data_IF_889159121144
#
_entry.id   IF_889159121144
#
_cell.length_a   1.000
_cell.length_b   1.000
_cell.length_c   1.000
_cell.angle_alpha   90.00
_cell.angle_beta   90.00
_cell.angle_gamma   90.00
#
_symmetry.space_group_name_H-M   'P 1'
#
loop_
_entity.id
_entity.type
_entity.pdbx_description
1 polymer ?
#
# COMPACT_ATOMS: atom_id res chain seq x y z
N UNK A 1 21.99 -36.38 -21.20
CA UNK A 1 21.64 -35.46 -21.70
C UNK A 1 21.80 -35.02 -20.36
N UNK A 2 22.34 -33.63 -20.51
CA UNK A 2 22.52 -33.04 -19.50
C UNK A 2 21.45 -32.11 -19.25
N UNK A 3 20.91 -32.22 -18.46
CA UNK A 3 19.79 -31.76 -18.04
C UNK A 3 19.78 -29.66 -17.78
N UNK A 4 19.13 -29.63 -19.22
CA UNK A 4 19.04 -27.73 -19.30
C UNK A 4 18.92 -27.13 -18.06
N UNK A 5 19.79 -26.28 -17.35
CA UNK A 5 19.62 -25.52 -16.33
C UNK A 5 18.82 -24.27 -16.23
N UNK A 6 17.93 -24.88 -15.34
CA UNK A 6 16.78 -23.89 -15.86
C UNK A 6 17.30 -22.16 -15.69
N UNK A 7 16.23 -21.13 -16.06
CA UNK A 7 16.96 -19.73 -15.67
C UNK A 7 16.71 -19.39 -14.19
N UNK A 8 16.57 -18.41 -14.10
CA UNK A 8 16.48 -18.17 -12.17
C UNK A 8 14.66 -17.95 -11.93
N UNK A 9 14.35 -17.26 -13.30
CA UNK A 9 12.75 -16.97 -13.25
C UNK A 9 12.34 -18.06 -13.01
N UNK A 10 12.28 -19.17 -14.19
CA UNK A 10 11.63 -20.54 -14.11
C UNK A 10 12.11 -21.04 -12.76
N UNK A 11 12.94 -21.26 -12.30
CA UNK A 11 13.23 -21.98 -11.00
C UNK A 11 12.71 -21.44 -10.08
N UNK A 12 12.28 -20.06 -9.84
CA UNK A 12 11.36 -19.14 -8.74
C UNK A 12 10.05 -20.01 -9.18
N UNK A 13 9.50 -19.18 -10.19
CA UNK A 13 8.30 -20.16 -10.84
C UNK A 13 8.11 -20.87 -10.54
N UNK A 14 8.74 -22.30 -10.70
CA UNK A 14 8.68 -23.96 -10.49
C UNK A 14 8.60 -24.11 -8.75
N UNK A 15 9.85 -23.49 -8.42
CA UNK A 15 9.11 -23.64 -6.35
C UNK A 15 8.13 -22.86 -5.88
N UNK A 16 7.87 -21.41 -6.44
CA UNK A 16 6.83 -21.22 -5.88
C UNK A 16 5.54 -21.96 -6.15
N UNK A 17 4.49 -21.77 -7.43
CA UNK A 17 4.02 -22.84 -7.36
C UNK A 17 4.00 -24.62 -6.96
N UNK A 18 4.68 -24.95 -5.98
CA UNK A 18 4.70 -25.86 -5.12
C UNK A 18 3.74 -25.69 -3.99
N UNK A 19 3.87 -24.24 -3.47
CA UNK A 19 3.06 -23.78 -2.19
C UNK A 19 1.71 -22.92 -2.61
N UNK A 20 1.57 -22.61 -3.83
CA UNK A 20 0.29 -22.23 -4.00
C UNK A 20 -1.15 -23.00 -3.34
N UNK A 21 -2.03 -21.90 -2.65
CA UNK A 21 -2.32 -22.15 -1.47
C UNK A 21 -2.31 -22.23 -0.18
N UNK A 22 -1.23 -22.16 -0.05
CA UNK A 22 -0.63 -22.32 1.19
C UNK A 22 -1.22 -21.05 2.21
N UNK A 23 -1.44 -21.57 3.38
CA UNK A 23 -2.07 -20.80 4.50
C UNK A 23 -1.44 -20.55 5.29
N UNK A 24 -1.31 -19.13 6.40
CA UNK A 24 -0.43 -19.20 7.40
C UNK A 24 -1.11 -18.40 8.36
N UNK A 25 -0.96 -18.59 9.77
CA UNK A 25 -2.07 -17.37 10.94
C UNK A 25 -0.67 -16.70 11.01
N UNK A 26 -1.05 -15.66 11.85
CA UNK A 26 -0.46 -14.80 12.64
C UNK A 26 0.19 -15.33 13.77
N UNK A 27 -0.62 -16.41 14.43
CA UNK A 27 0.46 -17.46 15.48
C UNK A 27 1.43 -18.39 14.69
N UNK A 28 1.29 -19.28 13.52
CA UNK A 28 2.56 -19.34 13.25
C UNK A 28 3.69 -18.38 12.82
N UNK A 29 3.42 -17.30 12.28
CA UNK A 29 4.23 -16.42 12.06
C UNK A 29 4.77 -16.43 13.50
N UNK A 30 4.24 -16.04 14.56
CA UNK A 30 4.71 -15.14 15.61
C UNK A 30 5.86 -16.72 16.20
N UNK A 31 5.40 -18.07 16.12
CA UNK A 31 6.12 -19.15 16.78
C UNK A 31 7.11 -19.41 16.02
N UNK A 32 7.22 -18.69 14.71
CA UNK A 32 8.63 -18.79 13.67
C UNK A 32 9.67 -17.76 14.71
N UNK A 33 9.87 -17.14 15.32
CA UNK A 33 10.11 -16.21 16.01
C UNK A 33 10.51 -15.04 15.33
N UNK A 34 11.85 -14.00 15.98
CA UNK A 34 11.73 -12.76 15.42
C UNK A 34 12.04 -12.48 14.41
N UNK A 35 12.78 -12.86 13.35
CA UNK A 35 13.04 -13.24 11.97
C UNK A 35 12.05 -13.23 10.70
N UNK A 36 11.12 -13.76 11.64
CA UNK A 36 9.28 -13.83 10.70
C UNK A 36 8.49 -13.03 11.64
N UNK A 37 8.51 -12.18 12.53
CA UNK A 37 7.94 -11.58 13.06
C UNK A 37 8.27 -9.74 12.61
N UNK A 38 9.24 -9.15 12.38
CA UNK A 38 9.48 -7.99 11.21
C UNK A 38 8.49 -7.69 9.97
N UNK A 39 7.71 -8.47 10.48
CA UNK A 39 6.95 -8.07 8.87
C UNK A 39 5.18 -7.63 9.96
N UNK A 40 5.21 -7.52 10.84
CA UNK A 40 4.32 -6.93 11.92
C UNK A 40 5.03 -6.27 13.41
N UNK A 41 4.38 -5.25 12.58
CA UNK A 41 5.06 -3.20 13.42
C UNK A 41 4.14 -3.72 14.39
N UNK A 42 3.03 -3.74 14.56
CA UNK A 42 1.61 -3.64 15.45
C UNK A 42 0.50 -4.67 15.04
N UNK A 43 0.56 -5.31 17.07
CA UNK A 43 -0.22 -6.44 16.85
C UNK A 43 -1.78 -5.92 17.70
N UNK A 44 -1.58 -4.52 18.28
CA UNK A 44 -2.40 -3.71 18.96
C UNK A 44 -3.02 -2.32 18.13
N UNK A 45 -4.08 -1.65 18.17
CA UNK A 45 -3.97 -0.43 17.74
C UNK A 45 -4.25 0.43 18.73
N UNK A 46 -2.96 1.39 19.22
CA UNK A 46 -2.63 1.69 20.10
C UNK A 46 -2.45 2.86 19.35
N UNK A 47 -2.67 4.09 20.36
CA UNK A 47 -2.84 5.78 20.17
C UNK A 47 -1.39 6.26 19.49
N UNK A 48 -0.13 5.61 19.77
CA UNK A 48 1.09 5.64 19.64
C UNK A 48 1.70 5.19 18.05
N UNK A 49 1.20 3.92 18.42
CA UNK A 49 1.55 3.45 16.92
C UNK A 49 0.23 4.35 15.10
N UNK A 50 -0.60 4.08 15.47
CA UNK A 50 -1.69 5.37 15.22
C UNK A 50 -0.80 6.60 14.68
N UNK A 51 0.23 6.96 15.45
CA UNK A 51 0.27 8.66 16.03
C UNK A 51 1.56 8.52 14.57
N UNK A 52 2.52 7.24 15.05
CA UNK A 52 3.88 7.40 14.08
C UNK A 52 3.56 7.11 12.63
N UNK A 53 2.35 5.82 12.50
CA UNK A 53 1.95 6.03 11.18
C UNK A 53 1.26 7.07 10.30
N UNK A 54 1.03 7.73 10.89
CA UNK A 54 -0.04 9.04 10.57
C UNK A 54 0.86 10.35 10.13
N UNK A 55 1.81 10.28 11.41
CA UNK A 55 3.33 10.93 11.07
C UNK A 55 4.36 10.83 9.78
N UNK A 56 4.59 9.13 9.63
CA UNK A 56 5.22 8.99 8.77
C UNK A 56 4.60 9.34 6.78
N UNK A 57 3.32 9.09 6.83
CA UNK A 57 2.86 9.85 5.61
C UNK A 57 1.93 10.94 5.62
N UNK A 58 2.54 12.06 6.67
CA UNK A 58 2.14 13.34 6.92
C UNK A 58 0.73 13.09 6.75
N UNK A 59 -0.14 12.67 7.38
CA UNK A 59 -1.67 12.62 7.53
C UNK A 59 -1.97 13.65 8.35
N UNK A 60 -2.51 14.69 8.74
CA UNK A 60 -3.00 15.56 9.69
C UNK A 60 -4.27 15.61 9.72
N UNK A 61 -5.27 14.39 9.28
CA UNK A 61 -6.95 14.31 9.87
C UNK A 61 -7.00 14.07 11.14
N UNK A 62 -7.46 15.26 12.28
CA UNK A 62 -7.44 15.01 12.94
C UNK A 62 -8.42 13.77 14.05
N UNK A 63 -8.74 13.30 13.06
CA UNK A 63 -9.80 11.70 13.71
C UNK A 63 -8.53 10.44 14.04
N UNK A 64 -7.90 11.14 13.27
CA UNK A 64 -6.36 9.67 13.34
C UNK A 64 -5.51 10.29 14.12
N UNK A 65 -5.40 11.62 14.85
CA UNK A 65 -4.20 11.75 15.81
C UNK A 65 -5.13 13.16 17.14
N UNK A 66 -6.16 12.88 17.37
CA UNK A 66 -6.48 13.27 18.32
C UNK A 66 -7.86 12.64 19.35
N UNK A 67 -7.82 12.32 19.97
CA UNK A 67 -8.72 11.18 21.27
C UNK A 67 -9.79 11.62 21.28
N UNK A 68 -9.85 13.35 21.84
CA UNK A 68 -10.93 14.22 22.12
C UNK A 68 -11.65 14.39 20.84
N UNK A 69 -11.34 14.57 19.57
CA UNK A 69 -11.87 14.61 18.87
C UNK A 69 -12.68 13.81 18.13
N UNK A 70 -11.84 12.20 18.54
CA UNK A 70 -12.30 11.32 17.89
C UNK A 70 -13.77 10.91 18.92
N UNK A 71 -13.92 10.99 20.70
CA UNK A 71 -14.63 11.00 21.37
C UNK A 71 -15.70 11.47 20.96
N UNK A 72 -15.92 13.05 20.06
CA UNK A 72 -16.69 13.66 19.84
C UNK A 72 -17.34 12.63 18.36
N UNK A 73 -16.64 12.46 17.60
CA UNK A 73 -17.02 11.56 16.27
C UNK A 73 -18.20 10.47 16.56
N UNK A 74 -18.59 10.38 15.79
CA UNK A 74 -19.57 8.79 15.41
C UNK A 74 -18.95 7.68 16.23
N UNK A 75 -18.16 7.04 15.78
CA UNK A 75 -16.79 6.38 16.30
C UNK A 75 -17.02 6.10 17.39
N UNK A 76 -17.18 7.28 18.01
CA UNK A 76 -17.05 7.50 20.08
C UNK A 76 -15.34 6.95 20.39
N UNK A 77 -14.33 7.08 19.49
CA UNK A 77 -12.78 6.53 19.60
C UNK A 77 -11.95 7.08 18.75
N UNK A 78 -10.61 7.43 19.15
CA UNK A 78 -9.60 7.66 18.01
C UNK A 78 -9.57 6.09 17.30
N UNK A 79 -9.95 6.87 15.60
CA UNK A 79 -9.25 4.94 14.72
C UNK A 79 -8.70 5.60 14.03
N UNK A 80 -8.23 4.14 13.68
CA UNK A 80 -6.79 4.16 12.64
C UNK A 80 -7.28 4.47 11.27
N UNK A 81 -6.68 5.31 10.33
CA UNK A 81 -6.58 5.46 8.46
C UNK A 81 -6.72 3.59 8.45
N UNK A 82 -7.57 3.84 7.19
CA UNK A 82 -8.07 2.15 6.47
C UNK A 82 -6.87 1.98 6.46
N UNK A 83 -5.44 2.26 6.03
CA UNK A 83 -4.45 1.71 5.45
C UNK A 83 -2.95 1.70 6.65
N UNK A 84 -4.11 1.39 8.00
CA UNK A 84 -2.95 1.57 9.26
C UNK A 84 -2.90 -0.33 9.26
N UNK A 85 -3.78 -0.97 8.87
CA UNK A 85 -3.62 -2.78 9.04
C UNK A 85 -2.33 -3.60 8.08
N UNK A 86 -1.76 -2.63 7.13
CA UNK A 86 -0.69 -2.27 6.88
C UNK A 86 0.22 -2.66 7.61
N UNK A 87 0.11 -2.22 9.09
CA UNK A 87 1.17 -2.47 9.74
C UNK A 87 0.91 -3.34 10.69
N UNK A 88 -0.03 -4.01 10.97
CA UNK A 88 -0.15 -5.33 11.59
C UNK A 88 0.18 -6.32 10.65
N UNK A 89 -0.20 -6.85 9.36
CA UNK A 89 0.40 -7.63 8.52
C UNK A 89 1.45 -7.33 7.46
N UNK A 90 2.28 -7.07 7.24
CA UNK A 90 3.05 -6.36 5.78
C UNK A 90 2.82 -7.38 4.87
N UNK A 91 2.02 -7.17 4.07
CA UNK A 91 2.35 -8.89 2.71
C UNK A 91 2.82 -8.67 2.08
N UNK A 92 4.19 -8.68 2.16
CA UNK A 92 5.43 -8.70 0.96
C UNK A 92 5.73 -9.36 1.92
N UNK A 93 6.15 -10.73 1.72
CA UNK A 93 7.12 -12.27 2.31
C UNK A 93 7.40 -12.89 1.44
N UNK A 94 8.18 -12.49 0.87
CA UNK A 94 9.23 -13.47 -0.08
C UNK A 94 9.27 -14.82 -0.30
N UNK A 95 9.29 -15.06 1.10
CA UNK A 95 10.10 -16.53 1.69
C UNK A 95 8.72 -17.50 2.43
N UNK A 96 7.91 -16.28 2.42
CA UNK A 96 6.42 -17.39 2.29
C UNK A 96 6.26 -18.02 1.45
N UNK A 97 6.25 -17.54 -0.05
CA UNK A 97 6.01 -17.85 -1.58
C UNK A 97 7.10 -19.29 -1.76
N UNK A 98 8.21 -19.06 -0.93
CA UNK A 98 8.88 -20.33 -1.26
C UNK A 98 10.60 -19.62 -1.50
N UNK A 99 11.29 -20.87 -1.92
CA UNK A 99 12.86 -20.20 -1.43
C UNK A 99 13.18 -19.14 -2.55
N UNK A 100 13.73 -18.21 -1.92
CA UNK A 100 14.62 -17.22 -2.45
C UNK A 100 15.56 -18.07 -3.54
N UNK A 101 15.51 -17.32 -4.65
CA UNK A 101 16.69 -17.82 -5.71
C UNK A 101 17.28 -16.23 -6.35
N UNK A 102 19.02 -16.76 -6.28
CA UNK A 102 19.82 -15.35 -6.79
C UNK A 102 19.61 -14.97 -7.52
N UNK A 103 19.78 -13.86 -7.80
CA UNK A 103 20.04 -12.89 -9.06
C UNK A 103 18.33 -13.13 -9.63
N UNK A 104 17.57 -12.81 -8.87
CA UNK A 104 16.38 -12.24 -8.48
C UNK A 104 15.90 -11.32 -8.03
N UNK A 105 15.34 -10.08 -8.46
CA UNK A 105 14.97 -9.28 -7.81
C UNK A 105 13.51 -9.07 -7.88
N UNK A 106 12.77 -8.54 -6.54
CA UNK A 106 11.04 -8.49 -6.53
C UNK A 106 10.38 -7.16 -6.04
N UNK A 107 9.42 -6.58 -6.97
CA UNK A 107 9.28 -5.29 -6.73
C UNK A 107 7.29 -4.94 -6.51
N UNK A 108 7.21 -4.46 -5.58
CA UNK A 108 5.24 -4.24 -5.11
C UNK A 108 5.11 -3.39 -6.17
N UNK A 109 4.03 -3.86 -6.83
CA UNK A 109 3.23 -3.72 -8.07
C UNK A 109 1.94 -2.98 -7.63
N UNK A 110 1.30 -3.58 -6.89
CA UNK A 110 -0.14 -3.43 -6.47
C UNK A 110 -0.97 -3.92 -5.68
N UNK A 111 -2.31 -3.27 -4.85
CA UNK A 111 -2.72 -4.21 -4.43
C UNK A 111 -4.46 -4.03 -4.77
N UNK A 112 -5.31 -5.01 -4.15
CA UNK A 112 -6.53 -4.55 -3.79
C UNK A 112 -7.40 -4.69 -2.90
N UNK A 113 -7.83 -3.52 -1.71
CA UNK A 113 -8.72 -4.07 -0.87
C UNK A 113 -9.85 -3.65 -0.17
N UNK A 114 -10.39 -4.69 0.48
CA UNK A 114 -11.97 -3.97 0.79
C UNK A 114 -11.70 -4.35 2.75
N UNK A 115 -12.46 -3.14 2.65
CA UNK A 115 -12.52 -2.61 4.11
C UNK A 115 -14.25 -3.17 4.90
N UNK A 116 -14.52 -3.76 5.70
CA UNK A 116 -15.72 -4.05 6.16
C UNK A 116 -16.00 -3.01 7.80
N UNK A 117 -15.06 -2.85 8.27
CA UNK A 117 -15.13 -2.35 9.61
C UNK A 117 -14.31 -1.11 9.60
N UNK A 118 -14.17 -0.02 10.83
CA UNK A 118 -13.33 1.19 11.23
C UNK A 118 -12.34 -0.07 12.33
N UNK A 119 -11.15 0.25 12.36
CA UNK A 119 -9.97 0.01 12.78
C UNK A 119 -10.28 1.03 14.12
N UNK A 120 -10.46 0.85 15.18
CA UNK A 120 -10.63 1.62 16.66
C UNK A 120 -8.83 1.66 17.56
N UNK A 121 -8.68 2.35 17.77
CA UNK A 121 -8.04 2.40 19.32
C UNK A 121 -8.38 1.70 20.81
N UNK A 122 -7.48 0.52 20.40
CA UNK A 122 -7.75 -1.07 21.68
C UNK A 122 -8.22 -2.20 20.75
N UNK A 123 -8.53 -2.31 19.06
CA UNK A 123 -8.12 -3.26 18.66
C UNK A 123 -7.03 -3.71 18.85
N UNK A 124 -6.77 -5.18 19.07
CA UNK A 124 -6.69 -6.53 18.67
C UNK A 124 -5.88 -7.33 17.44
N UNK A 125 -5.07 -7.46 16.62
CA UNK A 125 -5.42 -8.05 15.18
C UNK A 125 -4.77 -9.54 15.24
N UNK A 126 -5.96 -10.30 14.39
CA UNK A 126 -4.94 -11.46 14.19
C UNK A 126 -5.28 -11.64 12.63
N UNK A 127 -4.30 -12.05 11.86
CA UNK A 127 -4.58 -12.45 10.31
C UNK A 127 -4.47 -13.63 9.90
N UNK A 128 -5.19 -13.78 8.65
CA UNK A 128 -4.73 -15.21 7.77
C UNK A 128 -4.06 -14.72 6.54
N UNK A 129 -3.11 -15.36 6.16
CA UNK A 129 -2.17 -15.16 4.56
C UNK A 129 -2.36 -16.12 3.83
N UNK A 130 -2.81 -16.07 2.52
CA UNK A 130 -2.57 -17.18 1.38
C UNK A 130 -1.35 -16.53 0.85
N UNK A 131 -0.35 -17.47 0.68
CA UNK A 131 0.84 -17.06 -0.16
C UNK A 131 1.83 -18.58 -0.61
N UNK A 132 1.93 -18.01 -1.62
CA UNK A 132 1.20 -17.41 -3.02
C UNK A 132 -0.16 -17.97 -3.22
N UNK A 133 -0.87 -17.08 -3.53
CA UNK A 133 -2.46 -17.61 -3.77
C UNK A 133 -2.67 -17.38 -5.36
N UNK A 134 -1.80 -17.16 -6.25
CA UNK A 134 -1.32 -17.52 -7.78
C UNK A 134 -0.53 -16.69 -7.88
N UNK A 135 0.69 -17.28 -9.46
CA UNK A 135 1.93 -16.87 -9.99
C UNK A 135 1.34 -17.20 -11.00
N UNK A 136 1.49 -15.70 -11.85
CA UNK A 136 1.50 -15.40 -13.36
C UNK A 136 3.10 -15.48 -14.25
N UNK A 137 3.41 -16.22 -15.08
CA UNK A 137 4.43 -15.69 -15.77
C UNK A 137 4.15 -15.44 -16.73
N UNK A 138 4.57 -13.86 -17.38
CA UNK A 138 4.55 -13.40 -18.38
C UNK A 138 5.33 -12.43 -18.99
N UNK A 139 5.15 -12.26 -20.17
CA UNK A 139 5.92 -11.36 -21.20
C UNK A 139 6.13 -9.88 -20.66
N UNK A 140 7.31 -9.04 -20.61
CA UNK A 140 7.39 -7.89 -19.74
C UNK A 140 8.42 -7.10 -20.34
N UNK A 141 8.40 -5.78 -20.86
CA UNK A 141 9.55 -4.47 -21.60
C UNK A 141 10.67 -4.22 -20.55
N UNK A 142 10.05 -4.46 -19.43
CA UNK A 142 11.12 -4.68 -17.66
C UNK A 142 12.34 -5.88 -18.16
N UNK A 143 11.62 -6.84 -18.38
CA UNK A 143 13.06 -7.65 -17.71
C UNK A 143 12.73 -8.65 -18.57
N UNK A 144 12.47 -9.02 -19.73
CA UNK A 144 11.58 -10.01 -20.84
C UNK A 144 10.69 -10.62 -20.33
N UNK A 145 11.00 -12.00 -19.36
CA UNK A 145 10.20 -12.37 -18.40
C UNK A 145 9.95 -11.97 -17.06
N UNK A 146 8.44 -11.92 -16.59
CA UNK A 146 8.72 -11.84 -15.28
C UNK A 146 7.44 -12.92 -14.80
N UNK A 147 7.86 -12.74 -13.15
CA UNK A 147 6.24 -13.41 -12.81
C UNK A 147 5.75 -12.53 -11.50
N UNK A 148 4.29 -12.33 -11.51
CA UNK A 148 3.71 -11.73 -11.01
C UNK A 148 3.04 -12.84 -9.69
N UNK A 149 3.49 -12.64 -8.62
CA UNK A 149 3.04 -13.32 -7.64
C UNK A 149 1.94 -12.27 -6.86
N UNK A 150 0.71 -13.03 -6.47
CA UNK A 150 0.08 -12.53 -5.64
C UNK A 150 -0.40 -13.27 -4.12
N UNK A 151 -0.66 -12.63 -3.59
CA UNK A 151 -1.10 -12.74 -2.00
C UNK A 151 -2.20 -12.72 -1.18
N UNK A 152 -2.86 -13.18 -0.16
CA UNK A 152 -4.54 -12.53 -0.19
C UNK A 152 -4.48 -12.69 1.57
N UNK A 153 -4.50 -11.57 2.47
CA UNK A 153 -4.72 -11.46 3.40
C UNK A 153 -6.15 -11.10 4.15
N UNK A 154 -6.82 -11.60 5.26
CA UNK A 154 -7.50 -11.18 5.44
C UNK A 154 -7.33 -11.10 7.20
N UNK A 155 -7.69 -10.24 7.84
CA UNK A 155 -7.38 -9.25 9.05
C UNK A 155 -8.98 -9.50 9.79
N UNK A 156 -8.67 -9.92 11.32
CA UNK A 156 -9.72 -9.91 11.95
C UNK A 156 -9.45 -9.09 13.41
N UNK A 157 -10.35 -8.63 13.68
CA UNK A 157 -10.30 -8.31 15.36
C UNK A 157 -10.51 -9.33 16.65
N UNK A 158 -10.34 -8.78 17.35
CA UNK A 158 -10.80 -9.22 18.70
C UNK A 158 -12.01 -9.96 18.31
N UNK A 159 -12.44 -11.58 18.95
CA UNK A 159 -13.68 -11.78 18.77
C UNK A 159 -14.18 -12.33 17.14
N UNK A 160 -13.01 -12.24 16.24
CA UNK A 160 -13.02 -13.25 14.94
C UNK A 160 -13.62 -12.56 13.96
N UNK A 161 -14.01 -11.54 14.26
CA UNK A 161 -14.81 -10.35 13.09
C UNK A 161 -13.39 -10.15 11.92
N UNK A 162 -14.25 -10.16 10.85
CA UNK A 162 -13.35 -9.72 10.15
C UNK A 162 -13.61 -8.66 9.61
N UNK A 163 -12.48 -7.23 9.36
CA UNK A 163 -12.61 -6.35 9.33
C UNK A 163 -12.12 -5.08 7.93
N UNK A 164 -11.23 -6.39 7.38
CA UNK A 164 -10.57 -6.21 6.25
C UNK A 164 -10.19 -7.12 5.30
N UNK A 165 -9.92 -7.14 3.71
CA UNK A 165 -9.54 -8.18 3.20
C UNK A 165 -8.46 -7.38 2.29
N UNK A 166 -6.99 -7.93 1.87
CA UNK A 166 -6.16 -7.57 1.11
C UNK A 166 -5.69 -8.23 0.42
N UNK A 167 -4.98 -8.08 -1.35
CA UNK A 167 -4.56 -8.74 -1.79
C UNK A 167 -3.58 -7.84 -2.29
N UNK A 168 -2.02 -8.46 -2.33
CA UNK A 168 -1.51 -7.77 -2.83
C UNK A 168 -0.74 -8.61 -4.12
N UNK A 169 0.25 -8.16 -5.25
CA UNK A 169 1.12 -8.62 -6.31
C UNK A 169 2.16 -8.03 -6.43
N UNK A 170 3.50 -9.10 -6.05
CA UNK A 170 4.55 -8.29 -6.63
C UNK A 170 5.03 -8.66 -7.69
N UNK A 171 6.09 -8.12 -8.78
CA UNK A 171 6.44 -8.14 -9.95
C UNK A 171 8.07 -8.96 -9.40
N UNK A 172 8.14 -10.30 -10.40
CA UNK A 172 9.58 -10.82 -9.56
C UNK A 172 10.26 -10.73 -11.48
N UNK A 173 11.68 -10.76 -11.20
CA UNK A 173 12.36 -10.36 -12.33
C UNK A 173 13.87 -10.74 -12.04
N UNK A 174 14.17 -11.22 -13.37
CA UNK A 174 15.65 -11.78 -13.09
C UNK A 174 16.96 -10.18 -13.59
N UNK A 175 17.45 -10.00 -12.36
CA UNK A 175 18.10 -8.34 -12.47
C UNK A 175 19.12 -8.76 -13.76
N UNK A 176 20.15 -9.57 -13.99
CA UNK A 176 20.42 -9.35 -15.45
C UNK A 176 19.99 -8.48 -16.73
N UNK A 177 18.94 -9.42 -16.98
CA UNK A 177 17.28 -8.98 -17.76
C UNK A 177 16.67 -7.62 -17.13
N UNK A 178 16.67 -6.86 -16.22
CA UNK A 178 16.45 -5.48 -15.52
C UNK A 178 17.72 -4.93 -15.78
N UNK A 179 18.84 -5.29 -15.73
CA UNK A 179 19.77 -4.45 -16.22
C UNK A 179 20.26 -4.01 -18.03
N UNK A 180 19.96 -5.40 -18.43
CA UNK A 180 19.92 -5.33 -19.84
C UNK A 180 18.84 -4.52 -20.65
N UNK A 181 17.30 -4.19 -19.96
CA UNK A 181 16.33 -3.55 -20.64
C UNK A 181 16.91 -2.12 -20.28
N UNK A 182 17.06 -1.50 -19.28
CA UNK A 182 17.22 -0.36 -18.48
C UNK A 182 16.15 0.38 -18.73
N UNK A 183 14.95 -0.31 -18.90
CA UNK A 183 13.92 0.93 -19.29
C UNK A 183 13.42 1.81 -18.23
N UNK A 184 14.19 2.30 -16.77
CA UNK A 184 13.82 3.08 -16.24
C UNK A 184 15.08 4.30 -15.77
N UNK A 185 16.13 3.91 -17.16
CA UNK A 185 17.46 4.59 -16.83
C UNK A 185 17.60 6.31 -16.88
N UNK A 186 16.20 6.40 -17.67
CA UNK A 186 15.69 7.75 -16.98
C UNK A 186 15.78 8.31 -16.41
N UNK A 187 15.50 7.53 -15.27
CA UNK A 187 14.96 7.89 -13.48
C UNK A 187 16.34 8.60 -12.97
N UNK A 188 17.42 7.98 -13.75
CA UNK A 188 18.54 8.40 -12.66
C UNK A 188 19.18 9.71 -12.44
N UNK A 189 18.24 10.55 -13.48
CA UNK A 189 18.60 12.27 -13.46
C UNK A 189 17.92 12.86 -12.19
N UNK A 190 18.24 13.57 -11.56
CA UNK A 190 17.24 14.19 -10.53
C UNK A 190 16.55 15.14 -10.76
N UNK A 191 15.62 15.44 -10.08
CA UNK A 191 14.70 16.82 -10.60
C UNK A 191 15.32 18.35 -10.35
N UNK A 192 15.33 19.84 -11.24
CA UNK A 192 15.85 20.63 -10.68
C UNK A 192 14.86 21.41 -10.66
N UNK A 193 14.47 21.87 -9.33
CA UNK A 193 13.15 23.14 -8.70
C UNK A 193 13.68 24.17 -9.21
N UNK A 194 13.46 24.73 -9.67
CA UNK A 194 12.98 26.72 -8.80
C UNK A 194 12.79 27.48 -8.22
N UNK A 195 13.21 28.36 -7.59
CA UNK A 195 12.72 28.55 -5.78
C UNK A 195 10.96 29.20 -6.98
N UNK A 196 10.31 29.07 -7.78
CA UNK A 196 9.61 29.98 -8.77
C UNK A 196 8.72 27.95 -8.14
N UNK A 197 9.01 26.89 -8.61
CA UNK A 197 8.67 25.48 -8.84
C UNK A 197 8.18 25.01 -6.69
N UNK A 198 9.05 25.43 -6.15
CA UNK A 198 9.39 25.10 -4.94
C UNK A 198 7.79 25.79 -4.17
N UNK A 199 7.90 26.85 -4.52
CA UNK A 199 6.74 28.33 -4.01
C UNK A 199 5.53 27.58 -4.34
N UNK A 200 5.48 27.12 -5.87
CA UNK A 200 4.05 26.28 -6.21
C UNK A 200 3.49 25.06 -5.79
N UNK A 201 4.69 24.86 -5.46
CA UNK A 201 4.58 23.02 -4.78
C UNK A 201 3.94 23.14 -3.23
N UNK A 202 4.91 24.25 -2.37
CA UNK A 202 4.55 24.47 -0.96
C UNK A 202 2.79 25.36 -0.89
N UNK A 203 2.95 25.79 -1.96
CA UNK A 203 1.27 26.44 -1.60
C UNK A 203 0.31 25.45 -2.42
N UNK A 204 0.71 24.82 -2.75
CA UNK A 204 -0.12 23.70 -3.61
C UNK A 204 -0.42 22.71 -2.71
N UNK A 205 0.68 22.49 -1.78
CA UNK A 205 0.33 21.18 -0.46
C UNK A 205 -0.57 22.36 0.90
N UNK A 206 -0.29 23.56 1.12
CA UNK A 206 -0.93 24.23 2.00
C UNK A 206 -2.35 24.43 1.27
N UNK A 207 -2.43 24.12 0.03
CA UNK A 207 -4.14 24.10 -0.05
C UNK A 207 -4.67 22.67 0.37
N UNK A 208 -4.12 22.02 0.70
CA UNK A 208 -4.98 20.46 1.02
C UNK A 208 -6.27 20.92 2.20
N UNK A 209 -7.43 20.03 1.77
CA UNK A 209 -8.58 20.52 2.45
C UNK A 209 -8.73 18.82 3.39
N UNK A 210 -8.96 18.74 4.85
CA UNK A 210 -9.42 18.08 5.67
C UNK A 210 -10.96 18.15 5.98
N UNK A 211 -11.99 17.58 5.33
CA UNK A 211 -13.21 17.92 5.49
C UNK A 211 -13.62 17.56 6.93
N UNK A 212 -12.89 16.56 7.45
CA UNK A 212 -13.49 16.28 8.97
C UNK A 212 -14.79 16.04 8.95
N UNK A 213 -15.19 16.57 10.07
CA UNK A 213 -16.35 16.41 10.68
C UNK A 213 -17.57 16.99 10.10
N UNK A 214 -17.21 17.87 9.12
CA UNK A 214 -18.29 18.55 7.90
C UNK A 214 -18.45 17.53 6.99
N UNK A 215 -20.01 16.40 7.27
CA UNK A 215 -20.31 15.74 6.35
C UNK A 215 -20.50 15.75 5.13
N UNK A 216 -20.25 14.69 4.25
CA UNK A 216 -20.53 14.71 2.65
C UNK A 216 -21.50 13.79 2.69
N UNK A 217 -22.25 14.71 2.33
CA UNK A 217 -23.69 14.11 1.59
C UNK A 217 -23.47 12.99 0.09
N UNK A 218 -24.16 12.14 -0.38
CA UNK A 218 -24.41 11.54 -1.44
C UNK A 218 -24.85 12.48 -2.55
N UNK A 219 -25.93 13.36 -2.01
CA UNK A 219 -26.72 13.61 -3.27
C UNK A 219 -25.94 14.87 -3.40
N UNK A 220 -24.85 15.38 -2.62
CA UNK A 220 -23.90 16.68 -2.93
C UNK A 220 -22.89 16.40 -3.94
N UNK A 221 -22.78 14.85 -4.30
CA UNK A 221 -21.16 14.59 -5.44
C UNK A 221 -22.00 14.20 -6.50
N UNK A 222 -21.27 14.84 -7.96
CA UNK A 222 -21.72 14.86 -8.90
C UNK A 222 -20.86 13.70 -9.61
N UNK A 223 -20.46 13.13 -11.05
CA UNK A 223 -20.12 12.21 -11.61
C UNK A 223 -19.04 13.42 -12.38
N UNK A 224 -18.04 13.67 -12.38
CA UNK A 224 -16.92 14.61 -12.72
C UNK A 224 -16.69 15.34 -11.76
N UNK A 225 -16.56 15.40 -10.52
CA UNK A 225 -16.07 16.07 -9.16
C UNK A 225 -15.03 16.23 -9.42
N UNK A 226 -13.76 16.96 -9.22
CA UNK A 226 -12.78 16.72 -8.90
C UNK A 226 -12.23 17.04 -7.28
N UNK A 227 -11.86 16.00 -6.83
CA UNK A 227 -11.08 15.68 -5.57
C UNK A 227 -9.63 17.02 -5.29
N UNK A 228 -9.99 17.79 -4.11
CA UNK A 228 -9.30 18.64 -3.99
C UNK A 228 -7.31 18.02 -3.79
N UNK A 229 -6.47 18.20 -4.55
CA UNK A 229 -5.52 17.43 -4.70
C UNK A 229 -4.61 17.00 -3.19
N UNK A 230 -4.12 16.05 -2.82
CA UNK A 230 -3.08 16.02 -2.15
C UNK A 230 -1.84 16.40 -2.95
N UNK A 231 -0.26 16.59 -2.19
CA UNK A 231 0.87 16.62 -2.84
C UNK A 231 1.52 16.49 -1.88
N UNK A 232 2.66 16.04 -1.98
CA UNK A 232 3.81 15.61 -1.70
C UNK A 232 4.95 15.38 -2.20
N UNK A 233 6.33 16.09 -1.53
CA UNK A 233 7.66 16.16 -1.95
C UNK A 233 7.92 17.66 -2.03
N UNK A 234 9.05 18.11 -2.78
CA UNK A 234 10.18 17.31 -3.43
C UNK A 234 10.57 16.09 -1.83
N UNK A 235 10.66 14.78 -2.24
CA UNK A 235 10.84 14.06 -1.46
C UNK A 235 12.04 13.45 -0.77
N UNK A 236 12.28 13.99 0.42
CA UNK A 236 13.79 13.40 1.05
C UNK A 236 13.95 12.31 1.63
N UNK A 237 15.14 11.87 1.93
CA UNK A 237 15.13 10.80 2.72
C UNK A 237 14.48 11.04 4.45
N UNK A 238 14.19 11.99 4.82
CA UNK A 238 13.71 12.43 5.86
C UNK A 238 12.31 11.83 5.68
N UNK A 239 11.72 12.13 4.82
CA UNK A 239 10.35 11.42 4.06
C UNK A 239 10.44 9.77 4.08
N UNK A 240 11.02 8.94 3.38
CA UNK A 240 11.45 8.22 3.27
C UNK A 240 11.69 7.10 4.67
N UNK A 241 12.52 7.93 5.60
CA UNK A 241 13.00 7.33 7.05
C UNK A 241 11.43 7.60 7.96
N UNK A 242 11.11 8.40 7.82
CA UNK A 242 9.65 8.49 8.53
C UNK A 242 8.46 7.79 8.23
N UNK A 243 8.24 7.31 7.17
CA UNK A 243 7.48 6.50 6.05
C UNK A 243 8.07 5.03 6.68
N UNK A 244 9.36 4.27 6.66
CA UNK A 244 9.65 3.58 7.60
C UNK A 244 9.46 3.22 8.60
N UNK A 245 9.82 4.30 9.67
CA UNK A 245 9.40 3.86 11.20
C UNK A 245 8.09 3.86 11.43
N UNK A 246 6.97 4.38 10.89
CA UNK A 246 5.68 4.45 10.74
C UNK A 246 5.00 2.91 10.12
N UNK A 247 5.21 2.53 8.86
CA UNK A 247 4.37 1.86 7.99
C UNK A 247 5.23 0.58 7.79
N UNK A 248 6.41 0.56 7.99
CA UNK A 248 7.22 -0.56 7.15
C UNK A 248 7.88 -0.95 8.29
N UNK A 249 7.57 -2.24 8.43
CA UNK A 249 7.84 -3.09 9.28
C UNK A 249 9.88 -3.94 9.37
N UNK A 250 9.97 -3.99 8.22
CA UNK A 250 11.47 -4.79 8.01
C UNK A 250 12.64 -3.78 8.57
N UNK A 251 12.58 -2.15 8.47
CA UNK A 251 13.74 -1.63 8.68
C UNK A 251 14.21 -1.38 9.84
N UNK A 252 15.51 -2.47 10.18
CA UNK A 252 16.01 -2.80 11.23
C UNK A 252 17.71 -2.06 11.17
N UNK A 253 18.39 -2.34 12.28
CA UNK A 253 19.54 -1.68 12.54
C UNK A 253 20.36 -3.29 11.80
N UNK A 254 21.52 -2.75 10.88
CA UNK A 254 22.22 -3.36 10.17
C UNK A 254 23.13 -4.82 10.92
N UNK A 255 23.30 -4.63 12.15
CA UNK A 255 23.24 -5.62 13.56
C UNK A 255 22.04 -6.87 13.49
N UNK A 256 20.92 -6.41 13.43
CA UNK A 256 19.88 -7.06 13.65
C UNK A 256 19.53 -8.07 12.56
N UNK A 257 19.39 -7.37 11.24
CA UNK A 257 19.27 -7.75 9.94
C UNK A 257 20.44 -8.81 9.94
N UNK A 258 21.46 -8.76 9.93
CA UNK A 258 22.58 -9.96 10.05
C UNK A 258 22.17 -10.99 10.58
N UNK A 259 21.62 -10.80 12.10
CA UNK A 259 21.71 -11.82 12.86
C UNK A 259 19.98 -12.62 12.72
N UNK A 260 19.10 -11.51 12.61
CA UNK A 260 17.51 -12.03 12.07
C UNK A 260 17.50 -12.69 10.55
N UNK A 261 18.33 -12.23 9.88
CA UNK A 261 18.19 -12.89 8.49
C UNK A 261 19.77 -13.76 7.83
N UNK A 262 20.29 -14.48 8.96
CA UNK A 262 21.51 -14.82 8.74
C UNK A 262 21.16 -16.34 8.12
N UNK A 263 19.90 -17.24 8.19
CA UNK A 263 20.17 -18.10 7.42
C UNK A 263 19.77 -18.00 5.66
N UNK A 264 19.81 -16.30 5.45
CA UNK A 264 19.52 -16.10 3.61
C UNK A 264 20.84 -15.13 3.94
N UNK A 265 21.67 -15.89 2.72
CA UNK A 265 22.86 -15.00 2.12
C UNK A 265 22.34 -13.53 1.76
N UNK A 266 22.33 -12.65 2.50
CA UNK A 266 22.12 -11.12 1.88
C UNK A 266 23.31 -11.20 1.01
N UNK A 267 23.90 -11.37 0.11
CA UNK A 267 24.94 -10.66 -0.89
C UNK A 267 25.33 -9.39 -0.47
N UNK A 268 26.51 -9.24 -0.35
CA UNK A 268 27.29 -7.71 0.45
C UNK A 268 27.17 -6.78 0.04
N UNK A 269 25.76 -6.64 -0.83
CA UNK A 269 25.38 -5.01 -1.49
C UNK A 269 24.06 -5.16 -0.75
N UNK A 270 23.99 -4.99 0.65
CA UNK A 270 22.78 -4.40 1.03
C UNK A 270 23.31 -2.42 1.04
N UNK A 271 23.19 -2.08 0.25
CA UNK A 271 23.32 -0.64 -0.01
C UNK A 271 21.99 -0.21 0.12
N UNK A 272 22.32 1.20 0.89
CA UNK A 272 20.84 1.55 0.96
C UNK A 272 19.54 1.38 -0.24
N UNK A 273 20.12 1.26 -1.51
CA UNK A 273 19.44 1.15 -2.63
C UNK A 273 18.75 -0.42 -2.36
N UNK A 274 17.39 0.12 -1.92
CA UNK A 274 16.41 -0.91 -0.84
C UNK A 274 15.97 -1.96 -2.59
N UNK A 275 16.48 -1.78 -3.36
CA UNK A 275 15.96 -2.02 -4.84
C UNK A 275 17.20 -3.01 -5.43
N UNK A 276 18.35 -3.31 -5.37
CA UNK A 276 19.28 -3.55 -6.42
C UNK A 276 19.38 -3.33 -7.55
N UNK A 277 18.48 -2.10 -7.63
CA UNK A 277 18.43 -1.64 -8.92
C UNK A 277 19.40 -0.45 -8.96
N UNK A 278 20.23 -0.87 -10.15
CA UNK A 278 21.15 0.08 -10.56
C UNK A 278 20.81 1.53 -11.10
N UNK A 279 19.58 2.32 -10.07
CA UNK A 279 19.69 3.55 -10.16
C UNK A 279 20.59 4.21 -9.21
N UNK A 280 21.09 5.51 -9.49
CA UNK A 280 22.19 6.36 -8.52
C UNK A 280 20.76 7.27 -7.82
N UNK A 281 20.13 7.23 -8.14
CA UNK A 281 18.85 7.41 -7.17
C UNK A 281 18.23 6.54 -6.13
N UNK A 282 17.47 7.04 -5.05
CA UNK A 282 16.91 5.69 -3.94
C UNK A 282 15.34 6.35 -4.24
N UNK A 283 14.52 4.57 -5.07
CA UNK A 283 13.34 4.76 -4.82
C UNK A 283 13.09 4.74 -3.55
N UNK A 284 11.55 5.07 -3.44
CA UNK A 284 10.95 5.12 -2.01
C UNK A 284 10.08 3.57 -1.95
N UNK A 285 9.93 3.35 -1.00
CA UNK A 285 9.11 1.81 -0.95
C UNK A 285 7.23 2.18 -1.59
N UNK A 286 6.99 1.31 -2.50
CA UNK A 286 5.83 1.56 -3.41
C UNK A 286 4.64 1.83 -2.49
N UNK A 287 4.62 1.18 -1.10
CA UNK A 287 3.11 1.76 -0.45
C UNK A 287 3.35 2.93 0.36
N UNK A 288 4.42 3.72 0.02
CA UNK A 288 4.65 4.94 0.69
C UNK A 288 3.79 5.63 -0.29
N UNK A 289 4.18 6.20 -1.43
CA UNK A 289 3.05 7.15 -2.38
C UNK A 289 1.48 6.41 -2.37
N UNK A 290 2.05 5.05 -1.93
CA UNK A 290 0.32 4.36 -2.16
C UNK A 290 -0.71 5.08 -1.15
N UNK A 291 0.15 5.48 0.20
CA UNK A 291 -0.68 5.75 1.52
C UNK A 291 -0.92 7.24 1.81
N UNK A 292 -0.44 8.19 0.42
CA UNK A 292 -1.12 9.35 0.12
C UNK A 292 -2.24 9.22 -0.44
N UNK A 293 -2.79 8.26 -1.07
CA UNK A 293 -4.06 8.23 -1.83
C UNK A 293 -5.05 7.95 -0.96
N UNK A 294 -5.01 7.58 0.21
CA UNK A 294 -5.76 7.36 1.45
C UNK A 294 -5.87 8.57 2.23
N UNK A 295 -4.95 9.29 1.89
CA UNK A 295 -5.26 10.86 2.11
C UNK A 295 -5.92 11.82 1.93
N UNK A 296 -5.64 11.49 0.47
CA UNK A 296 -6.50 12.34 -0.26
C UNK A 296 -8.29 11.33 -0.37
N UNK A 297 -8.55 10.27 0.04
CA UNK A 297 -9.74 9.84 0.01
C UNK A 297 -10.84 10.06 1.10
N UNK A 298 -9.87 9.98 2.39
CA UNK A 298 -10.22 10.22 3.79
C UNK A 298 -10.48 11.47 3.88
N UNK A 299 -9.69 12.78 3.78
CA UNK A 299 -9.71 14.07 3.78
C UNK A 299 -11.07 14.14 3.21
N UNK A 300 -11.21 13.91 1.75
CA UNK A 300 -12.37 14.06 0.94
C UNK A 300 -13.85 13.74 1.65
N UNK A 301 -13.66 12.39 2.23
CA UNK A 301 -15.35 11.66 2.27
C UNK A 301 -15.62 12.41 4.01
N UNK A 302 -14.86 13.10 4.69
CA UNK A 302 -15.30 13.35 6.13
C UNK A 302 -15.71 11.81 6.60
N UNK A 303 -15.47 12.50 7.97
CA UNK A 303 -15.93 11.19 9.26
C UNK A 303 -16.76 10.26 8.99
N UNK A 304 -17.78 10.75 8.29
CA UNK A 304 -19.12 10.12 7.95
C UNK A 304 -19.43 9.52 7.23
N UNK A 305 -17.88 9.54 6.16
CA UNK A 305 -18.16 8.59 4.68
C UNK A 305 -17.28 7.13 5.22
N UNK A 306 -16.85 5.81 4.68
CA UNK A 306 -16.54 5.25 4.72
C UNK A 306 -16.03 4.71 3.22
N UNK A 307 -14.42 4.33 3.62
CA UNK A 307 -13.71 3.93 1.82
C UNK A 307 -14.05 2.44 2.23
N UNK A 308 -14.59 1.80 1.45
CA UNK A 308 -15.05 0.50 0.94
C UNK A 308 -14.33 -0.10 -0.02
N UNK A 309 -13.57 0.17 -1.01
CA UNK A 309 -12.97 -0.49 -1.92
C UNK A 309 -11.29 0.26 -2.39
N UNK A 310 -10.51 -0.05 -2.26
CA UNK A 310 -9.62 0.17 -3.06
C UNK A 310 -8.48 -0.85 -3.96
N UNK A 311 -8.22 0.29 -5.00
CA UNK A 311 -6.90 -0.94 -5.97
C UNK A 311 -5.99 0.40 -6.56
N UNK A 312 -4.54 -0.43 -6.31
CA UNK A 312 -3.55 0.53 -7.02
C UNK A 312 -2.83 -0.08 -7.77
N UNK A 313 -2.36 0.18 -8.88
CA UNK A 313 -1.26 -0.35 -10.03
C UNK A 313 -0.34 0.76 -9.88
N UNK A 314 1.09 0.11 -9.46
CA UNK A 314 2.07 0.90 -9.84
C UNK A 314 2.83 0.97 -11.13
N UNK A 315 3.13 1.88 -11.91
CA UNK A 315 3.13 2.03 -13.15
C UNK A 315 4.88 2.52 -13.25
N UNK A 316 5.20 3.52 -12.71
CA UNK A 316 7.26 3.42 -12.39
C UNK A 316 7.42 3.84 -10.84
N UNK A 317 8.17 3.71 -10.45
CA UNK A 317 8.99 4.03 -9.26
C UNK A 317 8.97 5.66 -8.74
N UNK A 318 8.88 6.33 -7.77
CA UNK A 318 8.67 7.18 -7.10
C UNK A 318 10.32 7.60 -6.16
N UNK A 319 10.73 8.37 -6.79
CA UNK A 319 12.09 8.36 -6.59
C UNK A 319 12.29 9.81 -5.50
N UNK A 320 13.51 9.44 -4.37
CA UNK A 320 13.60 10.64 -3.46
C UNK A 320 13.98 12.07 -4.72
N UNK A 321 13.90 12.87 -4.31
CA UNK A 321 13.53 14.83 -5.54
C UNK A 321 12.31 14.45 -6.13
N UNK A 322 11.39 13.46 -5.92
CA UNK A 322 10.03 13.91 -7.26
C UNK A 322 9.44 14.39 -6.09
N UNK A 323 8.70 15.08 -6.40
CA UNK A 323 7.67 15.74 -6.37
C UNK A 323 6.04 14.91 -7.06
N UNK A 324 5.14 14.35 -6.00
CA UNK A 324 3.92 13.99 -6.77
C UNK A 324 2.52 14.78 -6.17
N UNK A 325 1.49 15.00 -7.34
CA UNK A 325 0.27 15.21 -6.93
C UNK A 325 -0.87 13.81 -7.14
N UNK A 326 -1.57 13.73 -6.61
CA UNK A 326 -2.35 12.46 -5.81
C UNK A 326 -3.66 13.13 -6.45
N UNK A 327 -4.20 13.39 -7.36
CA UNK A 327 -5.76 13.70 -7.82
C UNK A 327 -6.90 12.39 -7.33
N UNK A 328 -7.58 12.76 -7.82
CA UNK A 328 -8.94 12.00 -7.64
C UNK A 328 -10.33 12.79 -8.90
N UNK A 329 -10.69 11.95 -8.98
CA UNK A 329 -12.12 12.19 -10.24
C UNK A 329 -13.69 11.53 -10.17
N UNK A 330 -14.42 12.19 -9.51
CA UNK A 330 -15.98 10.99 -9.32
C UNK A 330 -16.19 10.62 -10.42
N UNK A 331 -16.50 9.14 -10.73
CA UNK A 331 -16.61 8.59 -12.19
C UNK A 331 -18.11 7.99 -11.88
N UNK A 332 -18.04 7.06 -10.87
CA UNK A 332 -19.89 7.30 -10.90
C UNK A 332 -20.56 6.86 -9.57
N UNK A 333 -21.95 6.99 -9.57
CA UNK A 333 -22.74 7.02 -8.44
C UNK A 333 -23.71 5.94 -8.37
N UNK A 334 -24.11 5.39 -7.38
CA UNK A 334 -25.06 3.84 -7.49
C UNK A 334 -25.09 3.99 -6.11
N UNK A 335 -26.33 3.20 -6.09
CA UNK A 335 -26.80 2.69 -4.82
C UNK A 335 -26.89 0.82 -5.19
N UNK A 336 -26.05 0.33 -4.06
CA UNK A 336 -25.85 -1.19 -3.77
C UNK A 336 -26.03 -1.93 -2.36
N UNK A 337 -27.51 -1.97 -2.28
CA UNK A 337 -27.97 -3.12 -1.16
C UNK A 337 -28.35 -1.82 0.06
N UNK A 338 -28.54 -0.84 -0.43
CA UNK A 338 -28.49 0.31 0.67
C UNK A 338 -27.13 0.88 1.20
N UNK A 339 -26.37 1.26 0.14
CA UNK A 339 -25.23 1.49 0.62
C UNK A 339 -25.13 2.57 -0.62
N UNK A 340 -25.13 3.93 -0.49
CA UNK A 340 -24.86 4.69 -1.35
C UNK A 340 -23.52 5.21 -1.96
N UNK A 341 -23.45 4.58 -2.79
CA UNK A 341 -21.69 4.49 -3.35
C UNK A 341 -21.44 5.50 -4.13
N UNK A 342 -20.04 6.11 -3.81
CA UNK A 342 -19.16 6.88 -5.39
C UNK A 342 -18.08 5.92 -5.73
N UNK A 343 -17.65 5.82 -6.71
CA UNK A 343 -16.48 5.10 -7.39
C UNK A 343 -15.89 6.55 -7.62
N UNK A 344 -14.43 6.49 -7.36
CA UNK A 344 -13.31 7.38 -7.77
C UNK A 344 -11.93 6.78 -8.47
N UNK A 345 -11.70 7.77 -9.60
CA UNK A 345 -10.31 7.22 -10.02
C UNK A 345 -9.64 8.30 -9.63
N UNK A 346 -8.35 7.47 -9.46
CA UNK A 346 -7.53 8.17 -8.35
C UNK A 346 -5.99 7.59 -9.29
N UNK A 347 -5.51 9.30 -9.26
CA UNK A 347 -4.27 8.98 -9.94
C UNK A 347 -3.09 9.36 -9.01
N UNK A 348 -1.66 8.91 -9.36
CA UNK A 348 -0.38 9.73 -8.38
C UNK A 348 0.21 10.30 -10.15
N UNK A 349 0.13 11.79 -10.18
CA UNK A 349 1.23 12.37 -11.45
C UNK A 349 2.63 12.87 -10.91
N UNK A 350 3.67 12.79 -11.67
CA UNK A 350 4.58 13.26 -10.73
C UNK A 350 4.75 14.70 -11.49
N UNK A 351 5.80 15.36 -11.29
CA UNK A 351 6.33 17.10 -11.64
C UNK A 351 6.62 16.78 -13.17
N UNK A 352 6.99 15.41 -13.49
CA UNK A 352 7.26 15.74 -15.31
C UNK A 352 5.59 15.14 -15.85
N UNK A 353 4.71 15.28 -15.18
CA UNK A 353 3.23 15.09 -16.12
C UNK A 353 3.51 13.51 -16.31
N UNK A 354 4.00 12.69 -15.70
CA UNK A 354 4.18 10.65 -15.73
C UNK A 354 3.35 10.58 -14.83
N UNK A 355 2.71 9.13 -14.82
CA UNK A 355 1.40 8.32 -14.09
C UNK A 355 2.75 8.20 -13.32
N UNK A 356 2.76 7.64 -12.15
CA UNK A 356 3.25 6.84 -11.11
C UNK A 356 2.48 5.25 -10.60
N UNK A 357 1.50 5.91 -9.96
CA UNK A 357 0.42 4.85 -9.74
C UNK A 357 -0.78 5.63 -9.97
N UNK A 358 -1.76 4.22 -10.82
CA UNK A 358 -3.17 4.36 -11.23
C UNK A 358 -4.08 3.63 -10.36
N UNK A 359 -5.44 3.76 -10.10
CA UNK A 359 -6.43 2.71 -9.20
C UNK A 359 -7.34 3.75 -9.21
N UNK A 360 -8.24 3.14 -8.14
CA UNK A 360 -9.88 3.55 -7.98
C UNK A 360 -9.93 3.44 -6.35
N UNK A 361 -11.02 4.06 -5.97
CA UNK A 361 -11.75 3.43 -4.72
C UNK A 361 -13.25 3.42 -5.03
N UNK A 362 -13.85 3.16 -3.89
CA UNK A 362 -15.26 2.95 -4.01
C UNK A 362 -15.34 3.53 -2.48
N UNK A 363 -16.13 4.50 -2.18
CA UNK A 363 -16.57 5.45 -1.02
C UNK A 363 -18.23 5.20 -0.89
N UNK A 364 -18.17 4.90 0.44
CA UNK A 364 -19.98 4.65 0.81
C UNK A 364 -20.14 5.90 1.87
N UNK A 365 -21.21 7.24 1.73
CA UNK A 365 -21.54 8.28 2.26
C UNK A 365 -22.57 8.46 2.30
N UNK A 366 -22.96 8.93 4.07
CA UNK A 366 -23.98 9.34 4.40
C UNK A 366 -25.28 9.68 3.29
N UNK A 367 -26.43 9.29 3.59
CA UNK A 367 -27.49 10.16 2.58
C UNK A 367 -28.25 10.95 3.70
N UNK A 368 -28.65 12.23 3.36
CA UNK A 368 -29.75 12.60 3.89
C UNK A 368 -31.13 12.49 4.11
N UNK A 369 -31.32 11.76 2.75
CA UNK A 369 -32.83 11.19 2.64
C UNK A 369 -32.91 9.81 3.76
N UNK A 370 -31.56 8.86 3.55
CA UNK A 370 -31.88 6.98 3.91
C UNK A 370 -30.75 7.07 5.23
N UNK A 371 -30.15 8.28 5.85
CA UNK A 371 -29.29 7.99 6.83
C UNK A 371 -28.24 7.73 7.09
N UNK A 372 -27.12 7.31 8.05
CA UNK A 372 -25.84 7.48 7.89
C UNK A 372 -25.52 5.67 6.85
N UNK A 373 -23.81 5.36 7.24
CA UNK A 373 -23.32 4.77 6.38
C UNK A 373 -23.50 3.43 6.76
N UNK A 374 -24.26 2.66 5.51
CA UNK A 374 -24.32 0.97 6.02
C UNK A 374 -23.35 0.34 5.67
N UNK A 375 -22.09 -0.10 6.44
CA UNK A 375 -21.06 -0.65 6.21
C UNK A 375 -21.53 -1.91 5.49
N UNK A 376 -20.34 -2.67 4.95
CA UNK A 376 -20.26 -3.79 3.40
C UNK A 376 -20.01 -5.16 4.53
N UNK A 377 -21.30 -6.38 4.32
CA UNK A 377 -21.08 -7.43 5.00
C UNK A 377 -19.65 -8.18 4.39
N UNK A 378 -19.16 -8.67 4.87
CA UNK A 378 -18.00 -9.73 4.25
C UNK A 378 -18.60 -10.79 3.96
N UNK A 379 -19.75 -10.85 2.59
CA UNK A 379 -20.11 -11.47 1.84
C UNK A 379 -18.70 -12.27 1.21
N UNK A 380 -18.73 -13.73 0.83
CA UNK A 380 -17.99 -14.61 0.46
C UNK A 380 -17.38 -14.47 -0.41
N UNK A 381 -15.88 -13.97 -0.46
CA UNK A 381 -15.51 -13.14 -0.62
C UNK A 381 -15.00 -13.53 -2.69
N UNK A 382 -15.89 -12.54 -3.54
CA UNK A 382 -15.50 -12.87 -5.18
C UNK A 382 -14.08 -13.12 -5.03
N UNK A 383 -13.25 -14.13 -5.77
CA UNK A 383 -11.99 -13.85 -6.30
C UNK A 383 -12.04 -12.94 -6.56
N UNK A 384 -10.35 -12.01 -6.14
CA UNK A 384 -9.90 -10.60 -6.99
C UNK A 384 -10.14 -10.78 -8.52
N UNK A 385 -11.10 -10.04 -9.03
CA UNK A 385 -11.10 -9.71 -10.48
C UNK A 385 -9.59 -9.68 -10.87
N UNK A 386 -9.02 -10.47 -12.41
CA UNK A 386 -8.08 -9.95 -12.54
C UNK A 386 -7.97 -8.72 -12.89
N UNK A 387 -6.76 -8.42 -12.45
CA UNK A 387 -6.92 -7.23 -12.71
C UNK A 387 -6.08 -6.86 -14.27
N UNK A 388 -6.95 -6.00 -14.78
CA UNK A 388 -7.32 -5.97 -16.28
C UNK A 388 -6.05 -5.79 -17.09
N UNK A 389 -6.17 -7.07 -17.89
CA UNK A 389 -5.11 -7.88 -19.02
C UNK A 389 -4.99 -6.24 -20.06
#
# INVERSE_FOLDING_TARGET
MTAEKLSPIDQLYTEWNKNIGHIITSEEHRAKGPGFANSVLNYDCTRDAIRIFVDGKGDLNPLYRDPEYGKKSKYKCMIAPPDYLYTVCYAQRPYDHGPMIAGIAGFYSGCEREFFRPVCVGDNFTYRIMCPSENIMKKSQFAERIVQSFEKVDYYRQGGELVAGYSSYETWADEAKIKERNKYGHLDKEPVYSKKDLADIYAAQDREEIRGANPRFWEDVNVGDELCPVVRGPLSITDARAWHAGGHAHMLADRLNRILWAEQPMEEEFDTNVVGMAHPREAVAGQHPEAWRFILLTNWMGDDGFLWKFNTQIRRFVMLGDTTWIKGKVIKKYCDNGKYCVDIDVQNVLQTGELSIIGGATVILPSREFGPVVYPEPRNRVPFAKIGR
#
